data_IF_261619822455
#
_entry.id   IF_261619822455
#
_cell.length_a   1.000
_cell.length_b   1.000
_cell.length_c   1.000
_cell.angle_alpha   90.00
_cell.angle_beta   90.00
_cell.angle_gamma   90.00
#
_symmetry.space_group_name_H-M   'P 1'
#
loop_
_entity.id
_entity.type
_entity.pdbx_description
1 polymer ?
#
# COMPACT_ATOMS: atom_id res chain seq x y z
N UNK A 1 7.11 2.74 -14.47
CA UNK A 1 6.48 1.77 -14.12
C UNK A 1 5.48 2.29 -12.84
N UNK A 2 4.02 1.76 -12.43
CA UNK A 2 2.96 2.50 -12.48
C UNK A 2 2.93 1.40 -11.27
N UNK A 3 2.83 1.60 -9.32
CA UNK A 3 2.74 0.65 -8.86
C UNK A 3 1.22 1.08 -7.87
N UNK A 4 0.67 0.11 -7.18
CA UNK A 4 0.07 0.44 -5.79
C UNK A 4 0.70 -0.06 -4.71
N UNK A 5 -0.05 0.55 -3.52
CA UNK A 5 0.79 0.70 -2.01
C UNK A 5 -0.60 0.41 -1.61
N UNK A 6 -1.40 -0.84 -1.51
CA UNK A 6 -2.53 -1.05 -0.42
C UNK A 6 -2.42 -0.71 1.17
N UNK A 7 -3.29 -0.92 2.08
CA UNK A 7 -3.45 -0.59 3.27
C UNK A 7 -4.89 -0.41 3.47
N UNK A 8 -4.43 -0.22 5.06
CA UNK A 8 -5.60 -0.01 5.96
C UNK A 8 -5.43 1.61 6.07
N UNK A 9 -4.13 2.15 6.23
CA UNK A 9 -4.42 3.09 6.75
C UNK A 9 -4.69 3.73 7.48
N UNK A 10 -5.02 3.35 8.82
CA UNK A 10 -6.45 3.60 10.07
C UNK A 10 -5.47 4.21 11.41
N UNK A 11 -5.09 5.27 11.37
CA UNK A 11 -4.59 6.09 10.62
C UNK A 11 -2.94 6.13 9.79
N UNK A 12 -2.53 6.73 8.75
CA UNK A 12 -1.74 6.73 7.70
C UNK A 12 -0.54 7.14 9.21
N UNK A 13 1.01 6.15 9.08
CA UNK A 13 1.71 7.16 9.88
C UNK A 13 3.19 7.31 8.76
N UNK A 14 4.10 7.77 10.17
CA UNK A 14 4.95 8.59 9.74
C UNK A 14 5.76 7.48 8.85
N UNK A 15 5.70 5.44 9.15
CA UNK A 15 6.28 4.97 8.54
C UNK A 15 5.62 4.94 6.87
N UNK A 16 4.50 4.53 6.92
CA UNK A 16 3.35 5.01 5.48
C UNK A 16 4.35 5.87 4.86
N UNK A 17 4.70 7.46 5.32
CA UNK A 17 4.87 8.57 4.72
C UNK A 17 6.40 7.97 3.80
N UNK A 18 7.04 7.71 4.88
CA UNK A 18 8.58 7.43 4.31
C UNK A 18 8.55 6.15 3.13
N UNK A 19 7.96 5.16 3.06
CA UNK A 19 7.49 4.46 2.37
C UNK A 19 6.84 4.92 1.26
N UNK A 20 5.95 5.38 1.12
CA UNK A 20 4.96 6.22 0.09
C UNK A 20 6.11 7.29 -0.94
N UNK A 21 7.18 7.72 0.11
CA UNK A 21 8.09 9.24 -0.27
C UNK A 21 9.14 8.35 -1.13
N UNK A 22 9.74 6.95 -0.82
CA UNK A 22 10.75 6.72 -1.30
C UNK A 22 9.92 6.21 -2.44
N UNK A 23 8.95 5.35 -2.46
CA UNK A 23 8.07 4.71 -3.57
C UNK A 23 8.10 5.65 -4.43
N UNK A 24 7.37 6.96 -4.43
CA UNK A 24 7.32 8.38 -5.43
C UNK A 24 8.29 8.61 -6.15
N UNK A 25 9.84 8.32 -5.30
CA UNK A 25 11.09 8.66 -5.92
C UNK A 25 11.61 7.32 -7.06
N UNK A 26 11.13 6.35 -6.87
CA UNK A 26 11.70 4.68 -7.90
C UNK A 26 10.43 5.04 -8.95
N UNK A 27 9.44 5.21 -8.57
CA UNK A 27 8.14 4.81 -9.55
C UNK A 27 7.59 5.59 -9.93
N UNK A 28 7.12 5.68 -11.81
CA UNK A 28 6.54 6.80 -12.26
C UNK A 28 5.56 7.91 -11.51
N UNK A 29 4.70 6.49 -11.27
CA UNK A 29 3.26 6.52 -10.56
C UNK A 29 2.80 5.32 -9.47
N UNK A 30 2.46 6.58 -8.10
CA UNK A 30 2.02 5.45 -7.17
C UNK A 30 0.81 5.74 -6.58
N UNK A 31 -0.08 4.58 -6.85
CA UNK A 31 -1.70 4.49 -6.18
C UNK A 31 -1.58 3.69 -4.71
N UNK A 32 -2.08 4.78 -3.92
CA UNK A 32 -1.80 4.47 -3.08
C UNK A 32 -3.48 3.74 -2.77
N UNK A 33 -3.84 2.45 -2.14
CA UNK A 33 -5.35 2.30 -2.11
C UNK A 33 -5.75 1.40 -0.89
N UNK A 34 -6.84 2.57 -0.08
CA UNK A 34 -6.91 2.36 0.65
C UNK A 34 -8.03 1.31 1.08
N UNK A 35 -8.23 0.25 1.62
CA UNK A 35 -8.54 -1.03 1.63
C UNK A 35 -9.89 -0.47 2.97
N UNK A 36 -10.91 -0.76 2.65
CA UNK A 36 -12.41 -0.79 3.66
C UNK A 36 -13.00 -1.98 3.55
N UNK A 37 -12.38 -2.51 4.71
CA UNK A 37 -12.94 -3.73 5.09
C UNK A 37 -13.83 -3.82 6.37
N UNK A 38 -14.78 -3.94 5.90
CA UNK A 38 -15.98 -3.78 6.97
C UNK A 38 -15.82 -5.32 8.05
N UNK A 39 -15.33 -5.72 8.19
CA UNK A 39 -15.53 -6.76 9.13
C UNK A 39 -14.32 -6.43 10.21
N UNK A 40 -13.42 -5.34 10.29
CA UNK A 40 -12.72 -4.99 11.23
C UNK A 40 -13.16 -3.72 11.67
N UNK A 41 -13.01 -3.46 13.13
CA UNK A 41 -12.91 -2.79 13.76
C UNK A 41 -11.91 -1.41 13.26
N UNK A 42 -12.83 -0.21 12.42
CA UNK A 42 -11.42 0.61 12.31
C UNK A 42 -11.88 1.88 13.40
N UNK A 43 -10.59 2.58 13.58
CA UNK A 43 -10.56 3.76 14.29
C UNK A 43 -11.21 4.95 13.14
N UNK A 44 -11.10 4.85 12.03
CA UNK A 44 -11.95 6.10 11.33
C UNK A 44 -12.71 5.57 9.91
N UNK A 45 -13.74 6.76 9.82
CA UNK A 45 -14.62 6.29 8.61
C UNK A 45 -13.94 5.83 7.14
N UNK A 46 -14.15 5.23 6.67
CA UNK A 46 -13.33 5.41 4.78
C UNK A 46 -12.98 6.81 4.71
N UNK A 47 -14.25 7.82 5.02
CA UNK A 47 -14.23 8.95 4.13
C UNK A 47 -12.90 9.87 5.29
N UNK A 48 -13.15 9.71 6.46
CA UNK A 48 -11.86 9.96 6.79
C UNK A 48 -10.31 9.76 6.57
N UNK A 49 -10.31 8.20 6.53
CA UNK A 49 -8.67 7.94 5.99
C UNK A 49 -8.66 8.40 4.71
N UNK A 50 -9.59 8.64 4.04
CA UNK A 50 -9.34 9.27 2.63
C UNK A 50 -8.90 10.37 2.13
N UNK A 51 -9.54 11.75 3.59
CA UNK A 51 -9.22 12.75 3.61
C UNK A 51 -7.87 13.04 4.05
N UNK A 52 -7.56 12.00 5.56
CA UNK A 52 -6.30 12.15 5.55
C UNK A 52 -5.04 11.94 5.33
N UNK A 53 -4.97 11.13 4.32
CA UNK A 53 -3.88 10.32 3.60
C UNK A 53 -3.94 11.09 2.54
N UNK A 54 -5.22 11.45 1.52
CA UNK A 54 -4.91 12.47 0.55
C UNK A 54 -4.41 13.60 1.11
N UNK A 55 -4.59 14.49 2.49
CA UNK A 55 -3.98 15.66 2.60
C UNK A 55 -2.57 15.23 3.09
N UNK A 56 -2.33 14.33 4.00
CA UNK A 56 -0.86 13.81 3.74
C UNK A 56 0.26 13.74 2.78
N UNK A 57 -0.14 13.05 1.63
CA UNK A 57 0.18 12.96 0.38
C UNK A 57 0.10 14.17 -0.68
N UNK A 58 -0.21 14.90 -0.22
CA UNK A 58 -0.71 16.34 -1.39
C UNK A 58 0.97 16.54 -1.68
N UNK A 59 1.50 16.75 -1.58
CA UNK A 59 2.88 17.59 -1.58
C UNK A 59 3.59 16.55 -2.68
N UNK A 60 3.40 14.80 -2.91
CA UNK A 60 3.67 13.89 -4.00
C UNK A 60 3.15 14.27 -5.26
N UNK A 61 3.63 15.04 -6.12
CA UNK A 61 2.93 14.97 -7.67
C UNK A 61 2.68 13.78 -8.20
N UNK A 62 3.03 12.46 -7.78
CA UNK A 62 2.84 11.50 -8.92
C UNK A 62 2.50 10.25 -7.59
N UNK A 63 1.44 10.94 -6.91
CA UNK A 63 0.97 9.81 -5.42
C UNK A 63 -0.46 10.41 -5.65
N UNK A 64 -1.62 9.06 -5.72
CA UNK A 64 -2.73 8.95 -6.38
C UNK A 64 -3.25 8.40 -4.84
N UNK A 65 -4.75 8.93 -4.30
CA UNK A 65 -5.20 7.68 -3.61
C UNK A 65 -6.78 7.47 -4.15
N UNK A 66 -6.75 6.29 -3.62
CA UNK A 66 -8.14 5.64 -3.90
C UNK A 66 -8.66 4.72 -3.11
N UNK A 67 -9.97 4.73 -2.60
CA UNK A 67 -10.75 4.24 -1.80
C UNK A 67 -10.84 3.10 -2.31
N UNK A 68 -11.16 1.63 -2.02
CA UNK A 68 -11.33 1.08 -2.47
C UNK A 68 -12.47 0.45 -1.43
N UNK A 69 -13.85 -0.76 -1.95
CA UNK A 69 -14.19 -1.60 -0.95
C UNK A 69 -13.21 -3.29 -0.79
N UNK A 70 -13.43 -3.77 -0.22
CA UNK A 70 -12.52 -5.64 0.19
C UNK A 70 -12.92 -5.51 -1.47
N UNK A 71 -11.92 -6.23 -1.87
CA UNK A 71 -11.31 -6.80 -3.00
C UNK A 71 -10.11 -7.63 -3.18
N UNK A 72 -9.89 -8.78 -4.02
CA UNK A 72 -8.34 -9.43 -3.95
C UNK A 72 -7.53 -8.37 -4.70
N UNK A 73 -6.22 -8.19 -4.21
CA UNK A 73 -4.98 -7.55 -4.61
C UNK A 73 -4.88 -7.80 -6.01
N UNK A 74 -4.95 -8.54 -6.64
CA UNK A 74 -5.26 -8.84 -7.79
C UNK A 74 -5.90 -7.84 -8.76
N UNK A 75 -7.23 -8.09 -8.36
CA UNK A 75 -8.30 -7.31 -9.38
C UNK A 75 -7.66 -5.41 -8.96
N UNK A 76 -7.50 -5.19 -7.83
CA UNK A 76 -7.25 -3.84 -7.36
C UNK A 76 -5.92 -3.34 -8.29
N UNK A 77 -4.69 -4.38 -8.79
CA UNK A 77 -3.84 -4.30 -9.61
C UNK A 77 -4.09 -4.19 -10.81
N UNK A 78 -5.39 -4.72 -11.39
CA UNK A 78 -5.92 -4.75 -12.51
C UNK A 78 -6.17 -3.90 -13.19
N UNK A 79 -7.91 -3.52 -12.17
CA UNK A 79 -8.30 -1.80 -11.78
C UNK A 79 -7.58 -1.22 -12.33
N UNK A 80 -6.09 -1.00 -11.82
CA UNK A 80 -5.33 0.78 -11.82
C UNK A 80 -4.49 0.43 -12.55
N UNK A 81 -4.51 -0.63 -13.29
CA UNK A 81 -3.29 -1.32 -14.39
C UNK A 81 -1.61 -0.63 -13.80
N UNK A 82 -1.83 -1.60 -12.49
CA UNK A 82 -0.32 -1.25 -11.68
C UNK A 82 0.76 -2.43 -12.33
N UNK A 83 1.78 -1.92 -12.44
CA UNK A 83 2.77 -3.29 -12.55
C UNK A 83 3.33 -3.70 -11.81
N UNK A 84 3.32 -3.46 -11.00
CA UNK A 84 3.80 -3.98 -8.98
C UNK A 84 2.85 -3.87 -8.31
N UNK A 85 2.87 -4.45 -7.31
CA UNK A 85 2.67 -4.06 -5.51
C UNK A 85 3.72 -3.70 -5.11
N UNK A 86 3.86 -2.82 -4.09
CA UNK A 86 4.65 -2.34 -3.02
C UNK A 86 3.99 -2.75 -2.07
N UNK A 87 4.83 -3.32 -1.21
CA UNK A 87 5.17 -3.57 0.41
C UNK A 87 6.40 -3.30 1.48
N UNK A 88 6.05 -2.93 2.44
CA UNK A 88 6.82 -2.46 3.17
C UNK A 88 7.29 -3.58 4.64
N UNK A 89 8.92 -3.65 4.51
CA UNK A 89 9.19 -5.19 5.74
C UNK A 89 9.75 -4.24 6.67
N UNK A 90 9.28 -4.65 7.95
CA UNK A 90 10.24 -4.20 9.34
C UNK A 90 11.29 -4.95 10.06
N UNK A 91 10.65 -6.34 9.60
CA UNK A 91 11.42 -7.63 10.78
C UNK A 91 11.09 -8.51 9.75
N UNK A 92 11.20 -10.18 10.49
CA UNK A 92 11.02 -11.32 9.84
C UNK A 92 9.84 -11.79 9.58
N UNK A 93 8.96 -11.31 10.80
CA UNK A 93 7.57 -11.77 10.83
C UNK A 93 7.13 -11.11 9.88
N UNK A 94 7.12 -9.86 9.52
CA UNK A 94 6.79 -9.27 8.03
C UNK A 94 7.05 -9.47 6.79
N UNK A 95 7.97 -9.40 6.93
CA UNK A 95 8.46 -10.77 5.77
C UNK A 95 7.72 -12.35 5.47
N UNK A 96 7.51 -12.94 6.73
CA UNK A 96 7.20 -14.23 6.37
C UNK A 96 5.52 -13.96 6.02
N UNK A 97 4.68 -13.13 6.30
CA UNK A 97 3.58 -13.11 6.22
C UNK A 97 3.38 -12.40 4.81
N UNK A 98 4.31 -11.05 4.24
CA UNK A 98 4.00 -10.66 2.85
C UNK A 98 4.52 -11.71 1.98
N UNK A 99 5.68 -12.38 2.41
CA UNK A 99 5.95 -13.56 1.05
C UNK A 99 4.71 -14.39 0.67
N UNK A 100 4.42 -15.03 1.95
CA UNK A 100 3.11 -15.70 1.82
C UNK A 100 1.99 -15.13 0.99
N UNK A 101 1.48 -13.67 1.24
CA UNK A 101 0.47 -13.39 0.27
C UNK A 101 1.17 -13.28 -1.29
N UNK A 102 2.78 -12.67 -0.96
CA UNK A 102 3.31 -12.38 -2.18
C UNK A 102 2.64 -13.99 -3.51
N UNK A 103 3.10 -15.28 -2.47
CA UNK A 103 3.21 -16.48 -3.15
C UNK A 103 1.93 -16.57 -3.91
N UNK A 104 0.99 -16.16 -2.99
CA UNK A 104 -0.58 -16.50 -3.33
C UNK A 104 -1.07 -15.74 -4.56
N UNK A 105 -0.53 -14.66 -4.64
CA UNK A 105 -0.96 -13.36 -5.41
C UNK A 105 -0.44 -14.25 -7.10
N UNK A 106 0.86 -14.67 -7.07
CA UNK A 106 1.52 -15.22 -8.23
C UNK A 106 0.60 -16.41 -8.38
N UNK A 107 0.57 -17.04 -7.34
CA UNK A 107 -0.96 -18.36 -8.18
C UNK A 107 -1.67 -18.03 -8.71
N UNK A 108 -2.00 -16.91 -7.78
CA UNK A 108 -4.02 -16.74 -9.05
C UNK A 108 -3.51 -15.71 -10.22
N UNK A 109 -2.63 -15.28 -10.17
CA UNK A 109 -2.00 -14.04 -11.74
C UNK A 109 -0.38 -14.45 -11.64
N UNK A 110 0.03 -15.01 -11.93
CA UNK A 110 1.77 -15.42 -12.28
C UNK A 110 2.27 -13.99 -13.05
N UNK A 111 1.70 -12.88 -13.31
CA UNK A 111 1.85 -11.58 -14.33
C UNK A 111 2.02 -10.48 -12.83
N UNK A 112 1.76 -11.01 -12.09
CA UNK A 112 1.71 -9.91 -10.39
C UNK A 112 3.11 -10.06 -9.89
N UNK A 113 3.77 -9.03 -9.54
CA UNK A 113 5.19 -9.05 -8.91
C UNK A 113 4.51 -8.15 -7.24
N UNK A 114 5.64 -8.70 -6.64
CA UNK A 114 5.57 -7.95 -5.56
C UNK A 114 6.58 -7.14 -5.08
N UNK A 115 6.92 -5.97 -5.22
CA UNK A 115 8.40 -5.35 -4.36
C UNK A 115 8.24 -5.15 -3.20
N UNK A 116 9.44 -5.31 -2.46
CA UNK A 116 8.98 -5.12 -0.87
C UNK A 116 10.51 -4.04 -0.67
N UNK A 117 9.92 -3.01 0.16
CA UNK A 117 10.77 -2.39 0.60
C UNK A 117 11.07 -2.27 2.24
N UNK A 118 12.29 -2.08 2.65
CA UNK A 118 12.90 -1.59 3.51
C UNK A 118 12.58 -1.07 4.71
N UNK A 119 11.95 -1.13 5.65
CA UNK A 119 11.64 0.17 6.69
C UNK A 119 12.55 1.20 7.32
N UNK A 120 12.57 2.40 6.86
CA UNK A 120 13.67 3.20 7.79
C UNK A 120 13.76 2.47 9.10
N UNK A 121 14.44 2.41 9.67
CA UNK A 121 14.96 1.69 11.35
C UNK A 121 14.45 3.10 12.21
N UNK A 122 14.72 4.31 11.92
CA UNK A 122 13.91 5.55 12.59
C UNK A 122 12.68 5.68 12.55
N UNK A 123 11.85 5.55 11.74
CA UNK A 123 10.60 5.05 11.55
C UNK A 123 9.96 3.74 12.21
N UNK A 124 10.83 2.84 12.36
CA UNK A 124 9.91 1.32 11.90
C UNK A 124 9.09 1.39 13.30
N UNK A 125 9.70 1.98 14.58
CA UNK A 125 9.27 1.61 16.19
C UNK A 125 8.07 2.76 16.28
N UNK A 126 7.51 3.80 15.18
CA UNK A 126 6.22 4.40 15.74
C UNK A 126 5.26 3.98 15.68
#
# INVERSE_FOLDING_TARGET
MKVIFPGSFDPITNGHMDLISRASKLFDQVVVVISNNTSKHSLFTPEEKDHLVTEALSKFSNVSVELIQTDLTINVVKKFNADAIIRGIRNTRDFTYEQEIALMNKKLDSDIETITLFSNPEVSFI
#
